data_IF_792822572852
#
_entry.id   IF_792822572852
#
_cell.length_a   1.000
_cell.length_b   1.000
_cell.length_c   1.000
_cell.angle_alpha   90.00
_cell.angle_beta   90.00
_cell.angle_gamma   90.00
#
_symmetry.space_group_name_H-M   'P 1'
#
loop_
_entity.id
_entity.type
_entity.pdbx_description
1 polymer ?
#
# COMPACT_ATOMS: atom_id res chain seq x y z
N UNK A 1 -31.16 -32.71 3.56
CA UNK A 1 -30.63 -31.59 4.85
C UNK A 1 -29.15 -31.64 4.95
N UNK A 2 -28.50 -31.05 4.15
CA UNK A 2 -27.15 -30.84 4.18
C UNK A 2 -26.26 -30.30 5.39
N UNK A 3 -25.37 -31.11 5.57
CA UNK A 3 -25.04 -30.88 6.62
C UNK A 3 -24.12 -29.44 7.32
N UNK A 4 -25.02 -28.74 8.20
CA UNK A 4 -24.44 -27.18 8.06
C UNK A 4 -23.15 -27.35 8.51
N UNK A 5 -22.13 -26.41 7.71
CA UNK A 5 -20.71 -26.74 7.65
C UNK A 5 -20.02 -25.88 8.68
N UNK A 6 -19.41 -26.10 9.85
CA UNK A 6 -19.07 -25.57 10.80
C UNK A 6 -18.49 -24.33 10.00
N UNK A 7 -19.25 -23.08 10.68
CA UNK A 7 -18.76 -21.61 11.06
C UNK A 7 -17.32 -21.37 11.14
N UNK A 8 -16.57 -21.02 9.91
CA UNK A 8 -15.30 -20.62 9.72
C UNK A 8 -14.95 -19.22 10.99
N UNK A 9 -13.95 -19.64 11.43
CA UNK A 9 -13.12 -18.69 12.61
C UNK A 9 -12.44 -17.37 12.20
N UNK A 10 -12.75 -16.08 12.35
CA UNK A 10 -12.29 -15.23 11.67
C UNK A 10 -11.16 -14.21 13.35
N UNK A 11 -10.27 -14.68 13.13
CA UNK A 11 -8.97 -13.89 14.17
C UNK A 11 -9.78 -11.90 13.68
N UNK A 12 -10.82 -11.26 14.50
CA UNK A 12 -10.98 -10.12 14.33
C UNK A 12 -10.34 -8.75 15.00
N UNK A 13 -9.04 -8.27 14.65
CA UNK A 13 -8.18 -7.48 14.95
C UNK A 13 -8.66 -5.83 14.80
N UNK A 14 -9.34 -4.95 15.38
CA UNK A 14 -9.48 -3.37 15.75
C UNK A 14 -8.45 -2.76 16.33
N UNK A 15 -7.88 -2.12 15.43
CA UNK A 15 -7.21 -0.60 15.97
C UNK A 15 -7.95 0.23 16.61
N UNK A 16 -8.22 0.35 17.62
CA UNK A 16 -8.88 1.18 18.56
C UNK A 16 -8.44 2.76 18.27
N UNK A 17 -7.29 3.35 18.38
CA UNK A 17 -6.97 4.73 17.66
C UNK A 17 -7.58 5.16 16.39
N UNK A 18 -7.70 3.89 15.43
CA UNK A 18 -8.24 4.31 13.92
C UNK A 18 -9.57 4.97 14.04
N UNK A 19 -10.57 4.85 15.62
CA UNK A 19 -11.78 5.16 15.79
C UNK A 19 -12.05 6.57 15.18
N UNK A 20 -12.51 7.03 14.12
CA UNK A 20 -13.68 7.85 13.97
C UNK A 20 -14.95 7.19 14.64
N UNK A 21 -15.19 7.59 15.29
CA UNK A 21 -16.23 7.52 16.97
C UNK A 21 -17.67 6.68 16.17
N UNK A 22 -17.88 6.27 15.03
CA UNK A 22 -19.33 5.83 15.30
C UNK A 22 -19.17 4.00 14.60
N UNK A 23 -18.63 3.20 14.63
CA UNK A 23 -17.72 2.11 14.14
C UNK A 23 -18.67 0.85 15.73
N UNK A 24 -20.38 0.21 15.12
CA UNK A 24 -20.42 -0.40 16.03
C UNK A 24 -20.28 -1.85 15.39
N UNK A 25 -18.99 -2.50 16.69
CA UNK A 25 -18.34 -3.55 16.21
C UNK A 25 -19.33 -5.07 16.45
N UNK A 26 -20.16 -4.79 17.16
CA UNK A 26 -21.63 -5.99 17.32
C UNK A 26 -22.17 -6.34 16.18
N UNK A 27 -22.84 -5.01 15.53
CA UNK A 27 -23.38 -4.92 14.15
C UNK A 27 -22.28 -5.83 13.27
N UNK A 28 -20.96 -5.34 13.36
CA UNK A 28 -20.37 -5.73 12.08
C UNK A 28 -19.85 -7.56 12.13
N UNK A 29 -19.96 -7.75 13.42
CA UNK A 29 -19.97 -9.29 14.15
C UNK A 29 -21.64 -10.16 13.95
N UNK A 30 -22.52 -9.73 13.81
CA UNK A 30 -23.45 -9.86 13.78
C UNK A 30 -23.60 -10.24 11.92
N UNK A 31 -23.05 -8.99 11.12
CA UNK A 31 -22.79 -9.55 9.68
C UNK A 31 -22.29 -10.43 9.43
N UNK A 32 -20.80 -10.86 10.44
CA UNK A 32 -20.18 -11.88 10.11
C UNK A 32 -20.83 -13.52 10.02
N UNK A 33 -21.30 -12.72 11.50
CA UNK A 33 -21.71 -14.30 11.88
C UNK A 33 -23.14 -14.43 10.72
N UNK A 34 -24.02 -13.56 10.39
CA UNK A 34 -24.98 -14.12 9.70
C UNK A 34 -24.42 -15.07 8.16
N UNK A 35 -23.23 -14.30 7.92
CA UNK A 35 -22.20 -14.78 6.64
C UNK A 35 -21.67 -16.04 7.26
N UNK A 36 -21.79 -17.03 7.80
CA UNK A 36 -21.07 -18.38 8.62
C UNK A 36 -19.99 -18.06 9.18
N UNK A 37 -19.35 -16.77 9.57
CA UNK A 37 -18.35 -16.48 9.88
C UNK A 37 -18.34 -16.06 11.63
N UNK A 38 -17.57 -16.83 12.34
CA UNK A 38 -17.42 -16.44 13.71
C UNK A 38 -16.23 -16.00 14.18
N UNK A 39 -16.13 -14.73 15.17
CA UNK A 39 -15.41 -13.46 14.82
C UNK A 39 -14.73 -14.19 16.43
N UNK A 40 -13.09 -14.04 16.31
CA UNK A 40 -12.50 -14.45 17.81
C UNK A 40 -11.82 -12.96 18.18
N UNK A 41 -12.46 -12.77 19.00
CA UNK A 41 -11.76 -11.36 20.11
C UNK A 41 -9.96 -11.63 20.05
N UNK A 42 -9.55 -10.89 19.56
CA UNK A 42 -7.87 -11.34 20.14
C UNK A 42 -7.93 -10.68 21.62
N UNK A 43 -6.63 -11.65 22.65
CA UNK A 43 -6.68 -11.17 24.27
C UNK A 43 -6.59 -9.55 24.42
N UNK A 44 -6.80 -9.24 25.06
CA UNK A 44 -6.70 -7.66 25.94
C UNK A 44 -5.44 -7.49 26.02
N UNK A 45 -4.58 -8.24 26.22
CA UNK A 45 -3.37 -7.82 26.57
C UNK A 45 -2.05 -7.40 25.58
N UNK A 46 -2.53 -8.33 24.81
CA UNK A 46 -1.76 -8.29 23.72
C UNK A 46 -2.41 -7.20 22.14
N UNK A 47 -1.53 -6.17 22.14
CA UNK A 47 -1.43 -5.61 21.08
C UNK A 47 -0.52 -5.51 19.71
N UNK A 48 0.36 -6.13 19.68
CA UNK A 48 1.00 -6.56 18.56
C UNK A 48 0.20 -7.59 17.66
N UNK A 49 -0.24 -6.80 16.52
CA UNK A 49 -0.47 -7.48 15.50
C UNK A 49 0.01 -9.00 14.82
N UNK A 50 0.97 -8.54 14.61
CA UNK A 50 2.45 -10.03 14.10
C UNK A 50 1.73 -10.88 14.63
N UNK A 51 2.25 -10.82 15.88
CA UNK A 51 1.81 -11.80 17.34
C UNK A 51 0.93 -12.12 17.50
N UNK A 52 -0.34 -11.52 17.44
CA UNK A 52 -1.99 -11.97 16.90
C UNK A 52 -2.10 -13.08 15.85
N UNK A 53 -1.62 -12.53 14.65
CA UNK A 53 -2.02 -13.08 13.68
C UNK A 53 -1.18 -15.36 13.84
N UNK A 54 0.26 -14.49 13.97
CA UNK A 54 1.22 -15.80 14.32
C UNK A 54 0.26 -16.96 15.39
N UNK A 55 0.18 -16.76 16.51
CA UNK A 55 -0.56 -17.20 17.70
C UNK A 55 -1.74 -17.56 17.30
N UNK A 56 -3.04 -17.31 16.21
CA UNK A 56 -4.43 -17.88 15.85
C UNK A 56 -4.26 -18.37 14.49
N UNK A 57 -2.93 -18.77 13.48
CA UNK A 57 -2.44 -19.16 12.25
C UNK A 57 -3.44 -20.46 12.12
N UNK A 58 -3.00 -21.44 13.52
CA UNK A 58 -3.73 -22.86 13.47
C UNK A 58 -4.73 -23.06 13.81
N UNK A 59 -5.27 -22.10 13.89
CA UNK A 59 -7.28 -21.85 15.22
C UNK A 59 -8.05 -20.80 14.30
N UNK A 60 -7.51 -20.15 13.39
CA UNK A 60 -8.77 -19.40 12.81
C UNK A 60 -8.17 -19.67 10.92
N UNK A 61 -9.05 -19.71 10.28
CA UNK A 61 -9.52 -19.68 8.53
C UNK A 61 -9.10 -18.55 8.29
N UNK A 62 -9.46 -17.08 9.10
CA UNK A 62 -8.79 -15.86 8.51
C UNK A 62 -8.39 -15.24 9.58
N UNK A 63 -8.15 -13.44 8.88
CA UNK A 63 -7.80 -12.80 9.95
C UNK A 63 -8.33 -11.31 9.26
N UNK A 64 -9.35 -10.85 10.05
CA UNK A 64 -9.81 -9.29 10.08
C UNK A 64 -9.32 -7.98 10.59
N UNK A 65 -8.94 -7.29 9.45
CA UNK A 65 -7.81 -6.37 10.05
C UNK A 65 -8.66 -5.15 10.20
N UNK A 66 -9.50 -4.41 10.94
CA UNK A 66 -9.93 -2.96 11.58
C UNK A 66 -9.07 -1.77 11.48
N UNK A 67 -8.52 -1.21 10.37
CA UNK A 67 -7.87 -0.03 10.88
C UNK A 67 -7.58 1.04 9.07
N UNK A 68 -6.26 1.73 9.96
CA UNK A 68 -5.96 2.16 8.00
C UNK A 68 -4.97 1.41 7.61
N UNK A 69 -4.24 1.99 6.63
CA UNK A 69 -3.14 1.59 5.89
C UNK A 69 -1.75 1.05 6.10
N UNK A 70 -1.52 1.85 8.06
CA UNK A 70 -0.53 1.44 9.11
C UNK A 70 -1.22 0.58 9.39
N UNK A 71 -2.16 0.07 9.38
CA UNK A 71 -2.71 -1.41 10.49
C UNK A 71 -2.27 -2.40 9.44
N UNK A 72 -2.78 -2.52 7.92
CA UNK A 72 -2.12 -3.09 7.26
C UNK A 72 -0.77 -3.77 7.20
N UNK A 73 -0.25 -2.34 6.66
CA UNK A 73 1.05 -2.31 6.63
C UNK A 73 2.17 -3.09 7.93
N UNK A 74 1.70 -2.59 9.27
CA UNK A 74 2.39 -3.63 10.48
C UNK A 74 2.28 -5.25 10.49
N UNK A 75 0.47 -5.67 9.81
CA UNK A 75 0.27 -7.12 9.73
C UNK A 75 0.61 -7.87 8.24
N UNK A 76 1.05 -6.86 7.30
CA UNK A 76 1.91 -7.68 5.68
C UNK A 76 2.69 -8.41 6.06
N UNK A 77 3.62 -8.49 6.78
CA UNK A 77 4.70 -9.69 6.48
C UNK A 77 4.20 -11.26 7.91
N UNK A 78 3.05 -10.78 8.77
CA UNK A 78 2.65 -11.65 9.68
C UNK A 78 1.59 -12.66 8.52
N UNK A 79 0.88 -11.94 7.50
CA UNK A 79 -0.15 -12.00 6.53
C UNK A 79 0.15 -12.68 5.46
N UNK A 80 1.89 -12.59 4.89
CA UNK A 80 2.45 -13.62 3.83
C UNK A 80 3.54 -14.69 4.59
N UNK A 81 3.15 -14.96 6.19
CA UNK A 81 3.79 -15.85 6.52
C UNK A 81 2.78 -17.18 7.07
N UNK A 82 1.45 -16.52 7.85
CA UNK A 82 0.58 -17.30 8.06
C UNK A 82 -0.41 -17.88 6.71
N UNK A 83 -0.58 -17.53 5.71
CA UNK A 83 -1.18 -17.62 4.37
C UNK A 83 -2.84 -17.69 4.54
N UNK A 84 -2.84 -17.06 5.96
CA UNK A 84 -4.04 -17.00 6.48
C UNK A 84 -5.41 -15.49 5.19
N UNK A 85 -6.36 -15.81 4.59
CA UNK A 85 -6.91 -15.10 4.08
C UNK A 85 -7.50 -13.46 4.89
N UNK A 86 -7.66 -12.53 4.35
CA UNK A 86 -7.65 -10.90 4.95
C UNK A 86 -8.73 -10.67 4.02
N UNK A 87 -10.01 -10.50 5.27
CA UNK A 87 -10.78 -9.13 5.45
C UNK A 87 -10.41 -7.83 5.87
N UNK A 88 -10.71 -6.75 5.63
CA UNK A 88 -10.13 -5.51 5.66
C UNK A 88 -11.62 -5.26 5.87
N UNK A 89 -11.67 -4.28 7.16
CA UNK A 89 -12.67 -2.75 7.71
C UNK A 89 -11.92 -1.62 7.26
N UNK A 90 -12.07 -0.96 6.48
CA UNK A 90 -11.77 0.28 6.00
C UNK A 90 -11.94 1.50 7.20
N UNK A 91 -11.46 1.70 8.50
CA UNK A 91 -11.48 2.22 9.76
C UNK A 91 -10.22 3.46 9.24
N UNK A 92 -9.19 3.78 8.77
CA UNK A 92 -8.51 4.68 8.53
C UNK A 92 -9.10 6.24 7.83
N UNK A 93 -8.15 6.81 7.49
CA UNK A 93 -8.79 8.26 7.11
C UNK A 93 -7.93 8.21 5.46
N UNK A 94 -7.36 7.36 4.88
CA UNK A 94 -6.69 7.04 3.65
C UNK A 94 -7.22 5.78 3.26
N UNK A 95 -6.90 4.49 3.55
CA UNK A 95 -7.71 3.19 3.03
C UNK A 95 -7.13 3.21 1.81
N UNK A 96 -6.05 3.59 1.40
CA UNK A 96 -5.56 3.47 -0.10
C UNK A 96 -5.57 1.63 -0.49
N UNK A 97 -5.30 0.77 0.43
CA UNK A 97 -5.36 -0.68 -0.33
C UNK A 97 -6.50 -0.46 -0.30
N UNK A 98 -8.02 -0.62 0.23
CA UNK A 98 -9.02 -0.80 0.82
C UNK A 98 -9.67 -0.14 -0.65
N UNK A 99 -9.53 1.29 -1.20
CA UNK A 99 -9.73 1.43 -2.37
C UNK A 99 -9.37 1.05 -3.77
N UNK A 100 -7.78 1.13 -3.44
CA UNK A 100 -7.25 -0.06 -4.82
C UNK A 100 -7.94 -1.28 -5.01
N UNK A 101 -8.58 -2.05 -3.52
CA UNK A 101 -9.29 -3.53 -3.73
C UNK A 101 -10.69 -3.19 -4.41
N UNK A 102 -11.47 -1.41 -4.73
CA UNK A 102 -12.58 -1.35 -4.35
C UNK A 102 -13.54 -1.88 -3.40
N UNK A 103 -13.25 -2.18 -2.25
CA UNK A 103 -13.97 -2.39 -1.24
C UNK A 103 -14.73 -1.15 -0.55
N UNK A 104 -15.63 -1.34 -0.24
CA UNK A 104 -17.09 -0.32 -0.01
C UNK A 104 -16.45 0.31 1.91
N UNK A 105 -16.59 2.15 1.39
CA UNK A 105 -15.61 2.47 2.59
C UNK A 105 -16.64 2.67 3.97
N UNK A 106 -17.57 1.86 3.79
CA UNK A 106 -18.64 1.93 5.22
C UNK A 106 -18.01 0.40 5.41
N UNK A 107 -17.51 0.30 6.63
CA UNK A 107 -17.47 -1.04 7.45
C UNK A 107 -18.50 -2.08 7.59
N UNK A 108 -19.77 -2.17 7.42
CA UNK A 108 -20.50 -3.10 7.44
C UNK A 108 -20.79 -3.53 6.34
N UNK A 109 -20.83 -2.86 5.30
CA UNK A 109 -20.62 -2.98 3.49
C UNK A 109 -19.69 -4.34 3.86
N UNK A 110 -18.24 -2.97 3.99
CA UNK A 110 -17.31 -4.20 3.89
C UNK A 110 -17.31 -5.42 4.66
N UNK A 111 -17.99 -5.63 5.86
CA UNK A 111 -18.05 -6.93 6.22
C UNK A 111 -18.83 -8.04 5.23
N UNK A 112 -19.80 -7.74 4.24
CA UNK A 112 -20.51 -8.03 3.84
C UNK A 112 -19.80 -9.07 2.98
N UNK A 113 -18.63 -8.08 2.37
CA UNK A 113 -18.20 -8.57 0.97
C UNK A 113 -17.12 -9.51 2.01
N UNK A 114 -16.75 -9.56 2.97
CA UNK A 114 -15.77 -10.15 3.29
C UNK A 114 -16.86 -11.97 4.03
N UNK A 115 -17.76 -11.87 4.21
CA UNK A 115 -18.79 -12.64 4.35
C UNK A 115 -18.87 -13.46 2.88
N UNK A 116 -19.23 -12.77 2.11
CA UNK A 116 -19.87 -13.12 0.57
C UNK A 116 -19.03 -13.86 -0.64
N UNK A 117 -18.00 -12.81 -0.89
CA UNK A 117 -16.87 -12.61 -1.72
C UNK A 117 -15.68 -13.66 -1.67
N UNK A 118 -15.41 -14.41 -2.26
CA UNK A 118 -14.23 -15.32 -2.08
C UNK A 118 -13.41 -14.47 -1.81
N UNK A 119 -11.89 -14.87 -1.60
CA UNK A 119 -10.74 -14.31 -1.26
C UNK A 119 -9.83 -14.80 -2.44
N UNK A 120 -9.19 -13.69 -3.00
CA UNK A 120 -8.30 -13.95 -3.90
C UNK A 120 -7.14 -13.48 -3.98
N UNK A 121 -5.70 -14.09 -4.25
CA UNK A 121 -4.33 -13.76 -4.43
C UNK A 121 -4.06 -12.14 -4.42
N UNK A 122 -3.09 -11.05 -3.81
CA UNK A 122 -2.37 -10.09 -4.09
C UNK A 122 -1.26 -10.32 -3.91
N UNK A 123 -0.22 -9.76 -4.93
CA UNK A 123 1.06 -9.14 -4.75
C UNK A 123 1.47 -8.34 -3.32
N UNK A 124 2.76 -8.69 -2.96
CA UNK A 124 3.41 -7.33 -2.35
C UNK A 124 4.46 -7.21 -2.79
N UNK A 125 4.70 -6.13 -2.57
CA UNK A 125 6.32 -5.37 -2.69
C UNK A 125 7.06 -5.80 -1.33
N UNK A 126 8.46 -6.17 -1.69
CA UNK A 126 9.42 -6.41 -0.70
C UNK A 126 10.59 -6.03 -0.81
N UNK A 127 11.05 -5.16 0.16
CA UNK A 127 12.02 -4.06 0.04
C UNK A 127 13.40 -4.63 1.10
N UNK A 128 14.37 -4.77 0.93
CA UNK A 128 15.83 -6.10 2.20
C UNK A 128 14.39 -6.36 3.31
N UNK A 129 13.89 -7.57 2.93
CA UNK A 129 12.79 -7.98 3.91
C UNK A 129 11.64 -7.34 4.61
N UNK A 130 11.44 -5.84 3.76
CA UNK A 130 10.48 -5.32 4.52
C UNK A 130 9.30 -5.60 3.55
N UNK A 131 8.11 -5.92 3.92
CA UNK A 131 6.70 -5.53 3.14
C UNK A 131 5.96 -4.46 3.05
N UNK A 132 5.65 -3.97 1.58
CA UNK A 132 4.63 -3.07 1.85
C UNK A 132 3.91 -3.61 0.87
N UNK A 133 2.61 -2.83 0.92
CA UNK A 133 1.59 -3.09 -0.28
C UNK A 133 1.09 -1.96 -1.05
N UNK A 134 1.72 -0.97 -1.14
CA UNK A 134 1.82 0.44 -2.10
C UNK A 134 2.56 0.94 -2.56
N UNK A 135 3.76 1.05 -1.83
CA UNK A 135 5.18 1.66 -2.23
C UNK A 135 6.20 1.82 -1.56
N UNK A 136 7.50 1.36 -2.42
CA UNK A 136 8.83 2.01 -1.27
C UNK A 136 9.47 2.84 -2.09
N UNK A 137 9.98 3.62 -1.36
CA UNK A 137 10.57 4.72 -1.95
C UNK A 137 12.07 5.50 -1.13
N UNK A 138 12.69 6.27 -1.81
CA UNK A 138 13.81 6.73 -1.49
C UNK A 138 13.80 8.27 -2.03
N UNK A 139 14.58 9.48 -1.19
CA UNK A 139 14.48 10.91 -1.51
C UNK A 139 13.68 11.72 -1.29
N UNK A 140 12.62 12.58 -1.63
CA UNK A 140 11.87 13.14 -1.28
C UNK A 140 10.87 12.66 -0.71
N UNK A 141 10.08 12.12 -0.97
CA UNK A 141 8.95 11.17 -0.10
C UNK A 141 9.79 10.77 1.23
N UNK A 142 10.66 9.87 1.21
CA UNK A 142 11.18 9.18 2.50
C UNK A 142 11.65 10.36 3.56
N UNK A 143 12.08 11.58 2.87
CA UNK A 143 12.35 12.63 3.78
C UNK A 143 11.49 13.21 4.33
N UNK A 144 10.11 13.16 3.43
CA UNK A 144 8.92 13.64 4.01
C UNK A 144 8.00 12.58 5.15
N UNK A 145 7.92 11.84 4.89
CA UNK A 145 8.30 9.93 6.25
C UNK A 145 8.59 10.75 7.14
N UNK A 146 9.65 10.53 7.19
CA UNK A 146 10.48 11.10 8.35
C UNK A 146 10.54 12.13 9.04
N UNK A 147 10.34 13.34 8.15
CA UNK A 147 10.06 14.90 9.26
C UNK A 147 8.60 15.04 9.04
N UNK A 148 7.29 14.60 8.63
CA UNK A 148 5.86 14.81 8.44
C UNK A 148 4.79 14.02 9.01
N UNK A 149 4.82 13.56 10.24
CA UNK A 149 4.25 12.60 11.00
C UNK A 149 2.69 12.68 11.02
N UNK A 150 1.82 11.65 10.88
CA UNK A 150 0.64 11.77 11.32
C UNK A 150 0.18 12.95 12.56
N UNK A 151 0.82 12.42 13.38
CA UNK A 151 1.36 13.48 14.89
C UNK A 151 1.34 14.94 14.55
N UNK A 152 2.26 15.44 13.78
CA UNK A 152 3.04 16.49 13.70
C UNK A 152 1.55 17.36 12.18
N UNK A 153 1.27 16.70 11.46
CA UNK A 153 -0.43 16.74 11.13
C UNK A 153 -1.09 16.84 11.86
N UNK A 154 -1.65 16.29 12.80
CA UNK A 154 -2.91 16.97 13.89
C UNK A 154 -2.65 17.72 14.98
N UNK A 155 -1.24 18.26 14.71
CA UNK A 155 -0.62 19.45 15.42
C UNK A 155 -0.65 20.59 15.00
N UNK A 156 -0.12 20.06 14.35
CA UNK A 156 0.19 22.13 13.20
C UNK A 156 -0.75 21.99 11.94
N UNK A 157 -2.58 21.35 11.67
CA UNK A 157 -3.54 21.48 10.82
C UNK A 157 -2.96 21.59 9.34
N UNK A 158 -4.04 21.26 8.46
CA UNK A 158 -3.55 20.91 7.07
C UNK A 158 -2.70 21.84 6.64
N UNK A 159 -3.35 23.01 6.66
CA UNK A 159 -1.82 24.67 5.96
C UNK A 159 -0.45 24.26 6.82
N UNK A 160 -0.56 23.92 8.35
CA UNK A 160 0.60 24.12 8.36
C UNK A 160 1.91 22.81 8.14
N UNK A 161 0.82 21.62 7.96
CA UNK A 161 1.79 20.57 7.65
C UNK A 161 2.13 21.06 6.00
N UNK A 162 1.35 21.42 5.40
CA UNK A 162 1.39 22.18 3.79
C UNK A 162 2.89 22.85 3.83
N UNK A 163 2.69 23.78 4.48
CA UNK A 163 3.73 24.63 4.76
C UNK A 163 5.49 24.03 5.12
N UNK A 164 5.41 23.25 6.02
CA UNK A 164 6.32 22.05 5.90
C UNK A 164 6.84 21.33 5.23
N UNK A 165 6.02 20.81 4.65
CA UNK A 165 6.13 19.91 3.22
C UNK A 165 6.39 20.34 1.71
N UNK A 166 6.00 21.84 2.02
CA UNK A 166 7.04 23.10 0.96
C UNK A 166 8.14 23.15 1.52
N UNK A 167 8.61 23.19 2.56
CA UNK A 167 9.95 23.57 3.06
C UNK A 167 10.67 22.19 3.08
N UNK A 168 10.88 21.28 2.94
CA UNK A 168 11.44 20.00 2.86
C UNK A 168 11.88 19.99 0.88
N UNK A 169 10.37 20.11 -0.14
CA UNK A 169 10.35 20.29 -0.96
C UNK A 169 11.58 21.27 -1.75
N UNK A 170 11.65 22.26 -0.94
CA UNK A 170 12.16 23.44 -1.46
C UNK A 170 13.96 22.86 -1.05
N UNK A 171 14.07 22.08 0.31
CA UNK A 171 15.51 21.80 -0.12
C UNK A 171 16.11 20.61 -0.66
N UNK A 172 14.94 19.95 -1.13
CA UNK A 172 15.55 18.71 -2.18
C UNK A 172 16.65 18.74 -3.05
N UNK A 173 17.42 17.90 -3.13
CA UNK A 173 18.57 18.14 -3.92
C UNK A 173 18.36 16.99 -4.73
N UNK A 174 18.72 16.84 -6.22
CA UNK A 174 18.78 15.62 -6.79
C UNK A 174 20.31 14.59 -6.72
N UNK A 175 19.87 13.58 -6.48
CA UNK A 175 21.24 12.96 -6.01
C UNK A 175 21.19 11.71 -7.54
N UNK A 176 22.41 11.09 -7.33
CA UNK A 176 22.33 9.80 -8.37
C UNK A 176 22.04 8.15 -7.50
N UNK A 177 21.45 7.65 -8.41
CA UNK A 177 21.19 6.35 -7.76
C UNK A 177 21.02 5.61 -9.53
N UNK A 178 21.97 4.51 -9.21
CA UNK A 178 21.99 3.41 -10.05
C UNK A 178 21.39 2.31 -9.73
N UNK A 179 20.80 1.97 -10.96
CA UNK A 179 19.46 1.15 -10.73
C UNK A 179 19.51 -0.23 -11.39
N UNK A 180 19.59 -1.41 -10.50
CA UNK A 180 19.52 -2.44 -11.68
C UNK A 180 18.56 -3.18 -12.08
N UNK A 181 17.59 -4.16 -12.83
CA UNK A 181 16.74 -4.39 -13.58
C UNK A 181 16.92 -5.46 -14.46
N UNK A 182 16.12 -5.88 -14.75
CA UNK A 182 15.94 -6.97 -15.74
C UNK A 182 17.13 -7.10 -17.01
N UNK A 183 18.65 -7.45 -16.26
CA UNK A 183 19.98 -7.77 -16.79
C UNK A 183 20.49 -6.41 -17.08
N UNK A 184 20.11 -5.20 -17.04
CA UNK A 184 20.36 -3.82 -17.06
C UNK A 184 20.87 -3.01 -15.93
N UNK A 185 21.89 -2.21 -16.20
CA UNK A 185 22.52 -1.08 -15.29
C UNK A 185 22.28 0.77 -15.80
N UNK A 186 21.73 0.92 -15.37
CA UNK A 186 21.31 2.75 -15.54
C UNK A 186 22.06 3.33 -14.60
N UNK A 187 22.71 4.55 -14.86
CA UNK A 187 22.44 5.59 -13.36
C UNK A 187 21.72 6.81 -14.57
N UNK A 188 20.83 7.24 -13.08
CA UNK A 188 19.95 8.42 -12.85
C UNK A 188 20.90 9.83 -11.61
N UNK A 189 19.92 10.55 -12.43
CA UNK A 189 19.71 11.53 -11.28
C UNK A 189 18.56 12.07 -11.12
N UNK A 190 17.87 11.83 -9.99
CA UNK A 190 16.30 12.20 -9.53
C UNK A 190 16.45 12.87 -8.39
N UNK A 191 15.42 12.86 -7.46
CA UNK A 191 14.83 13.70 -6.37
C UNK A 191 14.50 12.72 -5.61
N UNK A 192 13.93 11.69 -6.55
CA UNK A 192 12.78 10.83 -6.01
C UNK A 192 12.77 9.55 -7.12
N UNK A 193 12.84 8.36 -6.38
CA UNK A 193 12.58 6.80 -6.60
C UNK A 193 11.40 6.32 -6.25
N UNK A 194 10.67 5.96 -6.83
CA UNK A 194 9.66 5.17 -5.74
C UNK A 194 9.13 3.76 -6.49
N UNK A 195 8.93 2.59 -6.51
CA UNK A 195 8.59 1.14 -6.16
C UNK A 195 7.29 1.06 -6.25
N UNK A 196 6.37 0.60 -7.32
CA UNK A 196 4.98 0.63 -6.30
C UNK A 196 4.47 -0.73 -7.18
N UNK A 197 3.49 -1.10 -5.94
CA UNK A 197 2.92 -2.51 -6.32
C UNK A 197 1.42 -2.46 -6.45
N UNK A 198 0.50 -1.72 -7.10
CA UNK A 198 -0.23 -1.49 -7.59
C UNK A 198 -1.04 0.50 -8.13
N UNK A 199 -2.02 0.34 -8.49
CA UNK A 199 -2.58 1.70 -8.81
C UNK A 199 -2.35 2.63 -8.43
N UNK A 200 -2.39 3.26 -7.23
CA UNK A 200 -1.96 4.52 -6.52
C UNK A 200 -1.43 4.60 -5.52
N UNK A 201 -0.58 5.51 -5.06
CA UNK A 201 0.51 6.36 -4.66
C UNK A 201 -0.15 7.46 -4.13
N UNK A 202 0.22 7.93 -2.61
CA UNK A 202 0.53 9.39 -1.79
C UNK A 202 -1.00 9.70 -1.89
N UNK A 203 -2.01 9.20 -1.62
CA UNK A 203 -3.37 10.15 -1.34
C UNK A 203 -3.90 10.64 -2.73
N UNK A 204 -3.95 9.41 -3.61
CA UNK A 204 -4.77 9.68 -5.00
C UNK A 204 -4.32 9.84 -6.24
N UNK A 205 -2.66 10.19 -6.10
CA UNK A 205 -2.02 9.84 -7.36
C UNK A 205 -1.84 8.77 -7.75
N UNK A 206 -2.59 8.53 -9.24
CA UNK A 206 -2.66 7.41 -10.22
C UNK A 206 -1.35 7.75 -11.22
N UNK A 207 -0.75 6.78 -11.01
CA UNK A 207 0.50 6.99 -11.82
C UNK A 207 0.54 5.99 -12.96
N UNK A 208 -0.11 5.30 -13.30
CA UNK A 208 -0.33 4.01 -14.31
C UNK A 208 -2.19 3.89 -14.20
N UNK A 209 -2.62 4.10 -14.90
CA UNK A 209 -4.45 3.64 -14.94
C UNK A 209 -4.40 2.33 -14.67
N UNK A 210 -3.50 1.37 -15.68
CA UNK A 210 -3.58 -0.04 -15.86
C UNK A 210 -2.95 -0.84 -14.75
N UNK A 211 -3.10 -0.06 -13.89
CA UNK A 211 -1.42 -1.18 -12.46
C UNK A 211 -2.44 -2.01 -11.69
N UNK A 212 -2.47 -3.15 -11.50
CA UNK A 212 -3.38 -3.93 -10.65
C UNK A 212 -1.92 -4.32 -9.44
N UNK A 213 -2.97 -4.64 -8.22
CA UNK A 213 -2.50 -5.27 -6.50
C UNK A 213 -2.06 -6.81 -7.09
N UNK A 214 -2.34 -7.16 -8.57
CA UNK A 214 -2.30 -9.17 -8.73
C UNK A 214 -1.72 -9.35 -10.10
N UNK A 215 -1.19 -8.48 -10.75
CA UNK A 215 -0.58 -8.19 -12.00
C UNK A 215 1.04 -8.91 -11.97
N UNK A 216 1.59 -9.07 -10.79
CA UNK A 216 2.97 -9.74 -10.27
C UNK A 216 4.00 -8.91 -11.10
N UNK A 217 3.65 -7.10 -11.15
CA UNK A 217 4.59 -6.29 -12.01
C UNK A 217 5.15 -5.06 -10.63
N UNK A 218 6.14 -4.50 -10.46
CA UNK A 218 6.40 -3.81 -9.73
C UNK A 218 6.49 -2.26 -10.99
N UNK A 219 5.82 -1.46 -10.72
CA UNK A 219 5.78 -0.26 -11.23
C UNK A 219 7.24 1.13 -11.10
N UNK A 220 7.87 0.70 -11.61
CA UNK A 220 9.25 1.93 -11.20
C UNK A 220 8.77 3.37 -11.75
N UNK A 221 9.45 4.41 -10.64
CA UNK A 221 9.26 5.93 -11.60
C UNK A 221 9.90 5.89 -10.67
N UNK A 222 11.00 7.29 -11.56
CA UNK A 222 12.25 8.36 -11.34
C UNK A 222 11.49 9.79 -11.63
N UNK A 223 11.78 10.45 -10.37
CA UNK A 223 11.42 12.03 -10.90
C UNK A 223 12.78 12.58 -10.93
N UNK A 224 13.12 12.95 -12.54
CA UNK A 224 14.61 13.21 -13.01
C UNK A 224 14.39 14.77 -12.88
N UNK A 225 13.95 15.74 -12.39
CA UNK A 225 13.94 17.07 -12.38
C UNK A 225 15.22 17.76 -11.83
N UNK A 226 15.70 18.52 -12.70
CA UNK A 226 16.59 19.49 -11.99
C UNK A 226 16.83 20.16 -11.16
N UNK A 227 15.32 20.39 -10.69
CA UNK A 227 14.94 21.42 -9.71
C UNK A 227 13.63 21.30 -9.00
N UNK A 228 12.99 21.52 -8.11
CA UNK A 228 12.23 21.46 -7.49
C UNK A 228 10.92 21.98 -7.99
N UNK A 229 10.93 23.19 -8.64
CA UNK A 229 9.88 23.95 -9.00
C UNK A 229 9.00 23.26 -10.77
N UNK A 230 10.02 22.29 -11.20
CA UNK A 230 9.72 21.37 -12.08
C UNK A 230 8.64 20.93 -11.71
N UNK A 231 9.02 20.20 -10.42
CA UNK A 231 7.77 19.77 -10.21
C UNK A 231 5.91 20.42 -9.55
N UNK A 232 6.13 21.22 -9.25
CA UNK A 232 5.11 22.40 -8.85
C UNK A 232 4.79 22.74 -10.23
N UNK A 233 4.91 22.88 -11.34
CA UNK A 233 4.60 22.75 -13.03
C UNK A 233 4.13 20.87 -13.18
N UNK A 234 4.64 20.03 -12.78
CA UNK A 234 3.48 18.88 -13.55
C UNK A 234 2.92 18.28 -12.02
N UNK A 235 2.34 19.13 -10.83
CA UNK A 235 1.13 18.80 -9.88
C UNK A 235 0.12 18.77 -10.95
N UNK A 236 -0.36 19.76 -12.05
CA UNK A 236 -1.83 19.44 -12.61
C UNK A 236 -2.12 18.30 -13.09
N UNK A 237 -0.83 18.35 -13.88
CA UNK A 237 -0.46 16.53 -15.17
C UNK A 237 -0.71 15.40 -13.96
N UNK A 238 -0.29 15.62 -12.86
CA UNK A 238 0.41 14.37 -12.14
C UNK A 238 -1.47 14.06 -11.96
N UNK A 239 -2.06 15.34 -11.02
CA UNK A 239 -3.55 15.58 -10.32
C UNK A 239 -4.21 14.50 -11.39
N UNK A 240 -4.21 14.83 -12.80
CA UNK A 240 -5.04 14.42 -13.99
C UNK A 240 -4.42 12.89 -14.48
N UNK A 241 -3.52 12.31 -13.84
CA UNK A 241 -2.95 11.33 -14.62
C UNK A 241 -2.39 11.32 -15.93
N UNK A 242 -2.10 12.60 -16.53
CA UNK A 242 -1.82 12.94 -17.60
C UNK A 242 0.21 12.94 -18.27
N UNK A 243 0.47 12.50 -16.89
CA UNK A 243 2.40 12.54 -16.87
C UNK A 243 2.83 11.76 -18.00
N UNK A 244 2.31 11.05 -18.32
CA UNK A 244 3.03 10.30 -19.26
C UNK A 244 4.01 10.03 -20.61
N UNK A 245 3.96 12.18 -20.75
CA UNK A 245 5.01 12.33 -21.46
C UNK A 245 5.79 13.31 -21.32
N UNK A 246 6.15 13.85 -19.86
CA UNK A 246 6.70 14.36 -19.45
C UNK A 246 8.14 13.71 -19.24
N UNK A 247 8.85 14.49 -20.42
CA UNK A 247 11.05 14.28 -20.57
C UNK A 247 11.66 13.85 -18.97
N UNK A 248 10.76 14.51 -18.08
CA UNK A 248 11.75 14.86 -16.57
C UNK A 248 10.97 13.45 -15.33
N UNK A 249 10.25 12.47 -16.19
CA UNK A 249 9.94 11.24 -15.20
C UNK A 249 10.58 9.79 -16.22
N UNK A 250 10.75 9.23 -15.48
CA UNK A 250 11.24 8.10 -16.19
C UNK A 250 10.15 6.59 -15.57
N UNK A 251 9.70 6.03 -16.12
CA UNK A 251 9.27 4.61 -15.75
C UNK A 251 9.38 3.60 -16.50
N UNK A 252 9.36 1.97 -16.03
CA UNK A 252 9.34 1.09 -16.37
C UNK A 252 8.49 0.45 -15.33
N UNK A 253 8.36 -1.13 -15.30
CA UNK A 253 7.79 -2.54 -15.29
C UNK A 253 8.79 -3.45 -14.31
N UNK A 254 8.71 -4.52 -14.11
CA UNK A 254 9.56 -5.31 -13.87
C UNK A 254 9.21 -5.94 -12.33
N UNK A 255 9.82 -7.09 -12.44
CA UNK A 255 9.82 -7.67 -11.04
C UNK A 255 10.87 -7.67 -10.10
N UNK A 256 11.65 -6.96 -10.38
CA UNK A 256 13.09 -7.24 -9.14
C UNK A 256 13.85 -5.66 -9.24
N UNK A 257 14.74 -5.13 -8.84
CA UNK A 257 15.03 -3.76 -9.02
C UNK A 257 15.84 -3.47 -7.88
N UNK A 258 17.40 -3.22 -7.87
CA UNK A 258 18.44 -2.57 -7.11
C UNK A 258 18.50 -1.27 -7.07
N UNK A 259 18.44 -0.77 -6.35
CA UNK A 259 18.71 0.63 -6.07
C UNK A 259 20.04 0.52 -5.08
N UNK A 260 20.72 1.37 -5.65
CA UNK A 260 21.99 1.87 -4.53
C UNK A 260 22.51 3.09 -4.96
N UNK A 261 23.00 3.96 -4.29
CA UNK A 261 23.36 5.11 -3.68
C UNK A 261 24.56 5.19 -3.00
N UNK A 262 25.46 6.41 -3.61
CA UNK A 262 26.75 6.46 -3.04
C UNK A 262 27.21 6.38 -1.54
N UNK A 263 26.13 7.24 -0.61
CA UNK A 263 25.61 7.13 0.66
C UNK A 263 24.21 6.10 0.74
N UNK A 264 24.39 5.98 2.17
CA UNK A 264 22.82 5.15 2.33
C UNK A 264 22.02 6.11 2.41
N UNK A 265 20.88 6.27 1.75
CA UNK A 265 19.69 6.49 2.18
C UNK A 265 18.30 6.04 2.59
N UNK A 266 17.80 6.75 3.50
CA UNK A 266 16.53 6.26 3.90
C UNK A 266 15.60 5.42 3.48
N UNK A 267 14.87 4.52 3.68
CA UNK A 267 13.97 3.64 1.91
C UNK A 267 12.64 4.43 3.48
N UNK A 268 11.59 4.39 2.66
CA UNK A 268 10.30 3.88 2.83
C UNK A 268 9.23 3.48 2.34
N UNK A 269 8.67 2.53 3.19
CA UNK A 269 7.63 1.80 2.70
C UNK A 269 6.19 2.03 3.29
N UNK A 270 5.18 2.41 2.68
CA UNK A 270 4.13 3.04 2.81
C UNK A 270 3.61 4.27 3.68
N UNK A 271 4.74 4.80 3.79
CA UNK A 271 4.84 5.86 4.48
C UNK A 271 5.50 6.03 5.79
N UNK A 272 6.33 4.85 6.30
CA UNK A 272 7.22 4.32 7.16
C UNK A 272 8.52 4.03 7.09
N UNK A 273 9.42 4.67 7.48
CA UNK A 273 10.58 4.24 7.39
C UNK A 273 11.16 2.86 8.03
N UNK A 274 11.97 2.05 6.88
CA UNK A 274 12.29 0.67 6.88
C UNK A 274 13.63 0.46 6.71
N UNK A 275 14.14 0.99 5.66
CA UNK A 275 15.47 0.13 5.84
C UNK A 275 16.14 1.42 4.50
N UNK A 276 17.19 1.47 4.28
CA UNK A 276 18.21 2.16 3.92
C UNK A 276 19.02 1.32 2.20
N UNK A 277 19.27 1.96 1.83
CA UNK A 277 19.79 2.05 0.52
C UNK A 277 21.68 0.93 0.36
N UNK A 278 22.04 -0.01 -0.26
CA UNK A 278 21.44 -0.04 -1.41
C UNK A 278 20.10 -1.14 -1.07
N UNK A 279 18.65 -0.83 -2.13
CA UNK A 279 17.55 -1.27 -1.65
C UNK A 279 17.20 -1.92 -2.60
N UNK A 280 17.29 -3.47 -2.47
CA UNK A 280 16.74 -4.25 -3.11
C UNK A 280 14.70 -4.80 -3.25
N UNK A 281 14.70 -4.42 -4.00
CA UNK A 281 13.21 -4.33 -3.87
C UNK A 281 12.66 -5.48 -5.38
N UNK A 282 11.50 -6.45 -4.77
CA UNK A 282 11.09 -7.38 -5.40
C UNK A 282 9.38 -7.81 -5.59
N UNK A 283 8.89 -8.27 -6.27
CA UNK A 283 7.66 -8.45 -6.12
C UNK A 283 7.36 -9.79 -5.65
N UNK A 284 6.23 -10.12 -4.45
CA UNK A 284 5.81 -11.12 -4.29
C UNK A 284 4.98 -11.80 -4.55
N UNK A 285 4.25 -12.58 -5.18
CA UNK A 285 3.40 -12.91 -6.22
C UNK A 285 2.29 -13.74 -5.33
N UNK A 286 1.74 -12.93 -5.45
CA UNK A 286 0.17 -13.81 -4.56
C UNK A 286 0.37 -14.17 -3.27
N UNK A 287 0.98 -13.02 -2.69
CA UNK A 287 1.73 -13.31 -1.04
C UNK A 287 0.40 -13.31 -0.21
N UNK A 288 -0.40 -12.95 -0.54
CA UNK A 288 -1.91 -12.68 0.23
C UNK A 288 -2.96 -13.07 -0.52
N UNK A 289 -4.01 -13.48 0.59
CA UNK A 289 -5.29 -13.88 -0.31
C UNK A 289 -6.28 -12.38 0.35
N UNK A 290 -7.10 -11.88 -0.33
CA UNK A 290 -8.10 -10.75 0.05
C UNK A 290 -9.39 -10.68 0.07
N UNK A 291 -10.75 -10.77 0.94
CA UNK A 291 -11.76 -10.55 0.09
C UNK A 291 -11.96 -9.72 0.07
N UNK A 292 -12.26 -9.19 -1.25
CA UNK A 292 -12.56 -7.68 -2.04
C UNK A 292 -13.00 -8.11 -3.19
N UNK A 293 -13.84 -7.42 -4.14
CA UNK A 293 -14.74 -7.59 -4.94
C UNK A 293 -14.03 -7.82 -6.63
N UNK A 294 -14.34 -8.77 -7.38
CA UNK A 294 -13.52 -8.57 -8.68
C UNK A 294 -13.84 -6.96 -9.62
N UNK A 295 -12.30 -6.15 -9.60
CA UNK A 295 -12.39 -5.48 -10.44
C UNK A 295 -12.29 -5.50 -11.73
N UNK A 296 -13.82 -4.88 -12.75
CA UNK A 296 -13.62 -4.76 -13.59
C UNK A 296 -12.34 -5.03 -14.20
N UNK A 297 -11.65 -5.73 -15.21
CA UNK A 297 -10.62 -5.54 -15.75
C UNK A 297 -10.63 -4.02 -16.87
N UNK A 298 -8.89 -4.00 -16.89
CA UNK A 298 -9.30 -2.42 -17.35
C UNK A 298 -9.31 -2.23 -18.63
N UNK A 299 -10.06 -1.64 -19.05
CA UNK A 299 -10.43 -1.39 -20.18
C UNK A 299 -9.08 -1.89 -21.05
N UNK A 300 -9.38 -2.98 -22.41
CA UNK A 300 -7.97 -3.27 -23.24
C UNK A 300 -8.07 -2.00 -23.86
N UNK A 301 -6.44 -1.94 -23.87
CA UNK A 301 -5.94 -0.50 -24.37
C UNK A 301 -6.40 -0.73 -25.91
N UNK A 302 -7.54 0.17 -26.28
CA UNK A 302 -7.86 0.01 -27.62
C UNK A 302 -6.62 1.20 -28.90
N UNK A 303 -5.89 -0.04 -29.08
CA UNK A 303 -4.35 0.54 -30.18
C UNK A 303 -4.19 1.65 -30.03
N UNK A 304 -3.28 2.08 -28.90
CA UNK A 304 -2.72 3.06 -28.70
C UNK A 304 -1.03 2.27 -28.76
N UNK A 305 -0.26 3.35 -29.52
CA UNK A 305 1.43 3.14 -29.75
C UNK A 305 1.67 2.60 -28.39
N UNK A 306 2.79 1.52 -28.07
CA UNK A 306 3.85 1.14 -26.99
C UNK A 306 4.44 2.88 -26.81
N UNK A 307 4.24 2.77 -25.38
CA UNK A 307 4.68 3.89 -24.77
C UNK A 307 6.58 3.81 -25.28
N UNK A 308 6.98 2.87 -25.62
CA UNK A 308 8.35 2.85 -26.00
C UNK A 308 8.51 2.55 -27.69
N UNK A 309 9.31 3.33 -28.28
CA UNK A 309 9.80 2.73 -29.69
C UNK A 309 10.57 1.36 -29.00
#
# INVERSE_FOLDING_TARGET
MSGADAPRRALLVVNKKARNGGLDLEAVKGVLRRGGIEPVDPPPEESDCKALIHAHAATCDMVILGGGDGTLNAAAQALAEAQLPLGILPLGTANDLARSLGLPADPLEAAEVIATVPARPIDLGCVNGHYFFNVASIGFSADLAGELTADLKRRLGTIGYGVAAFRLLRRARPFTVYIEHDGTVETVRTIQVSVGNGRHYGGGMTVEENATVDDGLLNFYSLEVAHWWRLLALLPALRRGTQGKAADVRAFQTTEVILRTKKPRPVNTDGELTTYTPAHVRVLRQAVQVHAPDLPAPASPAGRPSIFP
#
